data_IF_735604811682
#
_entry.id   IF_735604811682
#
_cell.length_a   1.000
_cell.length_b   1.000
_cell.length_c   1.000
_cell.angle_alpha   90.00
_cell.angle_beta   90.00
_cell.angle_gamma   90.00
#
_symmetry.space_group_name_H-M   'P 1'
#
loop_
_entity.id
_entity.type
_entity.pdbx_description
1 polymer ?
#
# COMPACT_ATOMS: atom_id res chain seq x y z
N UNK A 1 -36.03 -2.50 -0.71
CA UNK A 1 -35.13 -3.51 -0.31
C UNK A 1 -36.18 -5.07 -1.10
N UNK A 2 -35.42 -5.23 -1.94
CA UNK A 2 -36.16 -7.01 -2.25
C UNK A 2 -36.44 -7.96 -1.23
N UNK A 3 -37.28 -8.23 -0.72
CA UNK A 3 -37.47 -9.22 0.31
C UNK A 3 -36.53 -10.30 0.38
N UNK A 4 -35.64 -10.39 -0.37
CA UNK A 4 -34.61 -11.31 -0.31
C UNK A 4 -33.65 -10.81 0.40
N UNK A 5 -33.21 -9.56 0.43
CA UNK A 5 -31.88 -9.32 1.23
C UNK A 5 -32.39 -9.23 2.44
N UNK A 6 -33.06 -9.05 3.10
CA UNK A 6 -33.58 -9.36 4.59
C UNK A 6 -33.14 -10.40 4.93
N UNK A 7 -33.03 -11.51 4.58
CA UNK A 7 -32.88 -13.32 5.00
C UNK A 7 -31.11 -13.09 5.21
N UNK A 8 -30.67 -12.40 5.31
CA UNK A 8 -28.63 -12.02 5.78
C UNK A 8 -28.91 -11.41 6.52
N UNK A 9 -29.85 -10.48 7.18
CA UNK A 9 -29.46 -9.43 8.18
C UNK A 9 -30.09 -10.27 9.57
N UNK A 10 -28.88 -10.31 10.57
CA UNK A 10 -29.45 -10.86 11.79
C UNK A 10 -29.91 -10.70 12.50
N UNK A 11 -31.02 -11.39 13.26
CA UNK A 11 -32.21 -10.74 13.73
C UNK A 11 -31.71 -9.19 15.16
N UNK A 12 -30.43 -9.70 15.50
CA UNK A 12 -29.81 -8.86 16.45
C UNK A 12 -29.65 -7.19 15.67
N UNK A 13 -29.33 -7.47 14.81
CA UNK A 13 -29.31 -6.03 13.63
C UNK A 13 -30.41 -5.71 13.30
N UNK A 14 -31.56 -6.45 13.17
CA UNK A 14 -32.79 -6.42 12.44
C UNK A 14 -33.40 -5.24 13.79
N UNK A 15 -33.07 -5.42 14.93
CA UNK A 15 -33.99 -5.10 16.23
C UNK A 15 -32.75 -4.06 16.44
N UNK A 16 -32.05 -3.40 16.03
CA UNK A 16 -30.89 -2.36 16.35
C UNK A 16 -31.10 -1.30 14.70
N UNK A 17 -31.43 -1.60 13.74
CA UNK A 17 -31.76 -1.24 12.86
C UNK A 17 -33.26 -0.26 12.83
N UNK A 18 -34.05 -1.27 13.66
CA UNK A 18 -35.81 -0.80 14.25
C UNK A 18 -35.44 0.53 15.25
N UNK A 19 -34.71 -0.19 16.26
CA UNK A 19 -34.73 1.40 17.34
C UNK A 19 -33.59 2.14 17.02
N UNK A 20 -32.55 2.31 16.01
CA UNK A 20 -32.35 3.62 15.50
C UNK A 20 -33.48 4.19 14.44
N UNK A 21 -34.08 3.48 13.69
CA UNK A 21 -35.19 4.08 13.04
C UNK A 21 -36.07 5.27 13.80
N UNK A 22 -36.27 4.56 15.11
CA UNK A 22 -37.62 4.97 15.75
C UNK A 22 -37.03 6.13 16.86
N UNK A 23 -35.61 5.76 16.95
CA UNK A 23 -35.40 6.63 18.37
C UNK A 23 -34.27 7.71 17.60
N UNK A 24 -33.50 7.38 16.27
CA UNK A 24 -31.83 8.22 16.16
C UNK A 24 -32.21 7.99 14.69
N UNK A 25 -33.10 8.55 14.25
CA UNK A 25 -33.34 8.75 11.85
C UNK A 25 -32.20 9.11 11.82
N UNK A 26 -31.66 10.06 12.27
CA UNK A 26 -30.06 10.63 11.21
C UNK A 26 -28.82 9.48 11.53
N UNK A 27 -28.74 8.71 12.36
CA UNK A 27 -27.73 7.71 12.87
C UNK A 27 -28.18 6.60 12.10
N UNK A 28 -29.75 6.35 11.88
CA UNK A 28 -30.12 5.45 11.15
C UNK A 28 -29.71 5.36 9.72
N UNK A 29 -29.50 7.12 9.00
CA UNK A 29 -29.68 7.61 7.70
C UNK A 29 -28.12 7.18 7.38
N UNK A 30 -27.33 7.15 8.13
CA UNK A 30 -25.73 7.19 8.05
C UNK A 30 -25.04 5.42 7.62
N UNK A 31 -26.48 4.46 7.79
CA UNK A 31 -26.17 3.25 7.99
C UNK A 31 -24.92 2.49 8.63
N UNK A 32 -24.10 3.42 9.75
CA UNK A 32 -22.88 3.22 10.19
C UNK A 32 -22.96 1.86 10.76
N UNK A 33 -24.14 1.55 11.66
CA UNK A 33 -24.51 0.54 12.24
C UNK A 33 -24.55 -1.49 11.48
N UNK A 34 -24.61 -1.12 10.17
CA UNK A 34 -24.55 -2.29 9.65
C UNK A 34 -23.00 -2.21 8.94
N UNK A 35 -21.98 -1.21 8.70
CA UNK A 35 -21.11 -1.43 8.47
C UNK A 35 -20.10 -1.61 9.49
N UNK A 36 -20.69 -1.47 10.95
CA UNK A 36 -20.13 -1.56 12.01
C UNK A 36 -19.44 -3.31 11.93
N UNK A 37 -21.04 -3.78 11.98
CA UNK A 37 -21.03 -5.11 12.02
C UNK A 37 -20.34 -5.91 11.15
N UNK A 38 -20.96 -5.87 9.62
CA UNK A 38 -20.06 -6.47 8.78
C UNK A 38 -18.60 -5.94 8.90
N UNK A 39 -18.08 -5.24 8.93
CA UNK A 39 -16.37 -5.02 8.98
C UNK A 39 -15.86 -5.69 9.93
N UNK A 40 -16.33 -4.98 11.14
CA UNK A 40 -16.16 -6.28 12.35
C UNK A 40 -15.95 -7.94 11.83
N UNK A 41 -17.07 -8.07 11.65
CA UNK A 41 -17.11 -9.48 10.96
C UNK A 41 -15.82 -9.96 9.67
N UNK A 42 -15.62 -9.14 8.91
CA UNK A 42 -15.01 -8.99 8.44
C UNK A 42 -13.45 -9.05 8.60
N UNK A 43 -13.14 -8.58 9.81
CA UNK A 43 -11.68 -8.49 10.50
C UNK A 43 -11.32 -9.66 11.30
N UNK A 44 -12.83 -10.10 11.63
CA UNK A 44 -12.64 -11.47 12.37
C UNK A 44 -12.07 -12.43 11.38
N UNK A 45 -12.73 -12.70 10.12
CA UNK A 45 -12.75 -14.00 9.16
C UNK A 45 -11.44 -13.32 8.50
N UNK A 46 -10.93 -12.31 8.13
CA UNK A 46 -9.49 -11.89 7.98
C UNK A 46 -8.48 -12.75 8.66
N UNK A 47 -8.35 -12.15 10.22
CA UNK A 47 -7.40 -12.33 11.18
C UNK A 47 -7.87 -14.32 11.30
N UNK A 48 -8.84 -14.93 10.91
CA UNK A 48 -8.88 -16.22 11.25
C UNK A 48 -8.18 -16.83 9.90
N UNK A 49 -8.74 -15.90 8.55
CA UNK A 49 -7.88 -16.32 7.38
C UNK A 49 -6.47 -16.32 7.50
N UNK A 50 -5.42 -15.41 8.07
CA UNK A 50 -4.04 -14.99 8.36
C UNK A 50 -3.76 -16.35 9.39
N UNK A 51 -4.41 -16.44 10.44
CA UNK A 51 -3.92 -17.68 11.57
C UNK A 51 -4.30 -18.91 11.11
N UNK A 52 -4.63 -18.98 9.89
CA UNK A 52 -5.15 -20.93 9.10
C UNK A 52 -4.00 -21.02 7.97
N UNK A 53 -3.08 -19.80 7.40
CA UNK A 53 -2.49 -19.30 6.40
C UNK A 53 -1.04 -20.18 7.07
N UNK A 54 -0.98 -21.39 6.76
CA UNK A 54 0.38 -22.16 6.73
C UNK A 54 1.53 -21.18 6.30
N UNK A 55 2.66 -20.92 6.51
CA UNK A 55 3.54 -20.60 6.08
C UNK A 55 5.32 -21.66 6.35
N UNK A 56 5.82 -22.12 4.68
CA UNK A 56 6.78 -22.53 4.73
C UNK A 56 7.72 -21.99 4.07
N UNK A 57 8.93 -22.19 4.94
CA UNK A 57 10.13 -21.65 4.02
C UNK A 57 10.29 -21.59 2.81
N UNK A 58 10.17 -22.85 2.41
CA UNK A 58 10.21 -23.49 0.92
C UNK A 58 8.84 -22.40 -0.22
N UNK A 59 7.92 -22.00 0.27
CA UNK A 59 6.90 -21.29 0.14
C UNK A 59 6.14 -20.03 0.67
N UNK A 60 7.07 -19.11 0.99
CA UNK A 60 6.42 -17.84 1.64
C UNK A 60 5.76 -16.82 1.17
N UNK A 61 4.98 -16.85 1.65
CA UNK A 61 4.13 -16.12 1.08
C UNK A 61 3.99 -14.46 0.74
N UNK A 62 4.05 -13.60 -0.06
CA UNK A 62 4.05 -12.23 -0.42
C UNK A 62 3.13 -11.21 0.47
N UNK A 63 3.49 -11.19 1.86
CA UNK A 63 2.44 -10.74 2.75
C UNK A 63 1.48 -9.12 1.98
N UNK A 64 3.12 -8.29 1.37
CA UNK A 64 2.71 -6.92 1.25
C UNK A 64 1.45 -7.10 -0.09
N UNK A 65 1.79 -7.83 -1.18
CA UNK A 65 1.06 -7.92 -2.30
C UNK A 65 -0.16 -8.94 -1.42
N UNK A 66 -0.40 -9.48 -0.89
CA UNK A 66 -1.37 -10.16 -0.41
C UNK A 66 -2.39 -9.47 0.58
N UNK A 67 -1.43 -8.33 1.60
CA UNK A 67 -2.38 -7.13 1.89
C UNK A 67 -2.97 -6.52 1.04
N UNK A 68 -2.20 -5.60 -0.02
CA UNK A 68 -2.47 -5.22 -0.96
C UNK A 68 -4.18 -5.45 -1.59
N UNK A 69 -4.10 -6.62 -2.40
CA UNK A 69 -5.14 -7.20 -2.62
C UNK A 69 -6.62 -6.96 -1.72
N UNK A 70 -6.12 -7.16 -0.26
CA UNK A 70 -7.52 -6.87 0.41
C UNK A 70 -8.01 -5.39 0.51
N UNK A 71 -7.17 -4.75 -0.43
CA UNK A 71 -7.64 -3.30 -0.63
C UNK A 71 -9.21 -3.56 -1.87
N UNK A 72 -9.00 -4.38 -2.54
CA UNK A 72 -10.22 -4.38 -3.70
C UNK A 72 -11.48 -4.66 -2.66
N UNK A 73 -11.32 -5.50 -2.01
CA UNK A 73 -12.48 -5.83 -1.34
C UNK A 73 -13.74 -4.64 -0.21
N UNK A 74 -12.27 -4.20 0.18
CA UNK A 74 -12.01 -2.80 1.02
C UNK A 74 -13.10 -2.03 0.48
N UNK A 75 -12.24 -1.21 -0.84
CA UNK A 75 -13.13 -0.39 -1.75
C UNK A 75 -14.31 -0.56 -2.44
N UNK A 76 -14.41 -1.75 -2.39
CA UNK A 76 -15.86 -2.24 -3.28
C UNK A 76 -16.80 -2.30 -2.05
N UNK A 77 -16.61 -2.40 -0.53
CA UNK A 77 -17.39 -2.24 0.26
C UNK A 77 -17.94 -0.94 0.63
N UNK A 78 -16.20 0.15 0.97
CA UNK A 78 -16.85 1.61 1.19
C UNK A 78 -17.35 2.60 -0.32
N UNK A 79 -17.23 1.65 -1.82
CA UNK A 79 -18.45 2.52 -2.68
C UNK A 79 -19.70 1.92 -2.62
N UNK A 80 -19.92 0.52 -2.48
CA UNK A 80 -21.22 0.10 -2.44
C UNK A 80 -21.53 0.97 -0.90
N UNK A 81 -21.04 1.17 0.01
CA UNK A 81 -21.65 1.94 1.37
C UNK A 81 -22.08 3.40 0.77
N UNK A 82 -21.52 4.34 0.42
CA UNK A 82 -21.52 5.30 -0.18
C UNK A 82 -22.44 5.26 -0.97
N UNK A 83 -23.01 4.76 -1.97
CA UNK A 83 -23.96 4.23 -3.02
C UNK A 83 -25.12 4.43 -1.96
N UNK A 84 -25.35 3.43 -0.77
CA UNK A 84 -26.57 3.23 -0.13
C UNK A 84 -26.87 4.56 0.40
N UNK A 85 -25.35 5.21 1.22
CA UNK A 85 -25.68 6.82 2.23
C UNK A 85 -26.14 7.84 0.87
N UNK A 86 -26.01 7.22 -0.35
CA UNK A 86 -26.36 9.09 -1.00
C UNK A 86 -27.60 8.51 -1.46
N UNK A 87 -28.30 7.43 -2.11
CA UNK A 87 -29.94 7.00 -1.75
C UNK A 87 -30.45 7.18 -1.28
N UNK A 88 -29.83 7.75 0.24
CA UNK A 88 -31.09 7.86 1.61
C UNK A 88 -30.51 9.51 1.57
N UNK A 89 -31.08 10.33 1.32
CA UNK A 89 -30.77 12.01 1.29
C UNK A 89 -31.58 12.33 3.20
N UNK A 90 -30.59 12.45 4.02
CA UNK A 90 -30.86 12.72 5.28
C UNK A 90 -31.69 13.93 5.26
N UNK A 91 -31.39 15.27 4.45
CA UNK A 91 -31.70 15.93 4.67
C UNK A 91 -33.41 16.60 3.97
N UNK A 92 -33.24 15.73 2.83
CA UNK A 92 -34.83 15.51 2.62
C UNK A 92 -35.72 14.30 3.16
N UNK A 93 -35.35 13.73 4.10
CA UNK A 93 -36.10 13.04 4.73
C UNK A 93 -36.37 14.17 5.96
N UNK A 94 -35.43 14.78 6.85
CA UNK A 94 -35.88 15.40 8.34
C UNK A 94 -35.70 16.71 8.00
N UNK A 95 -34.73 17.35 6.94
CA UNK A 95 -34.89 19.16 6.99
C UNK A 95 -33.26 18.91 7.17
N UNK A 96 -33.31 20.71 7.17
CA UNK A 96 -31.92 20.78 7.60
C UNK A 96 -31.30 20.13 9.52
N UNK A 97 -30.42 19.65 9.00
CA UNK A 97 -29.60 19.10 10.38
C UNK A 97 -28.97 20.06 10.80
N UNK A 98 -28.79 20.54 12.12
CA UNK A 98 -27.54 20.95 13.29
C UNK A 98 -26.11 20.94 12.58
N UNK A 99 -25.35 21.87 12.32
CA UNK A 99 -24.17 21.95 11.85
C UNK A 99 -22.87 20.66 12.69
N UNK A 100 -23.71 20.57 13.96
CA UNK A 100 -23.14 19.33 15.21
C UNK A 100 -23.61 17.86 14.62
N UNK A 101 -24.45 17.99 14.30
CA UNK A 101 -25.09 16.72 13.83
C UNK A 101 -24.43 16.30 12.12
N UNK A 102 -24.30 16.86 11.60
CA UNK A 102 -23.53 17.37 10.65
C UNK A 102 -21.84 16.91 10.96
N UNK A 103 -21.59 16.87 11.46
CA UNK A 103 -19.73 16.93 12.36
C UNK A 103 -20.08 15.37 12.49
N UNK A 104 -20.76 14.98 13.16
CA UNK A 104 -21.05 13.55 14.32
C UNK A 104 -21.63 12.46 12.97
N UNK A 105 -22.14 12.96 11.50
CA UNK A 105 -22.12 12.14 10.90
C UNK A 105 -20.87 11.93 10.08
N UNK A 106 -20.32 12.78 10.04
CA UNK A 106 -18.72 13.53 9.28
C UNK A 106 -18.47 12.04 9.97
N UNK A 107 -18.21 12.50 11.24
CA UNK A 107 -17.08 11.54 11.61
C UNK A 107 -17.28 10.03 12.03
N UNK A 108 -19.03 9.68 12.58
CA UNK A 108 -19.70 8.04 12.00
C UNK A 108 -18.89 7.64 10.47
N UNK A 109 -19.04 8.60 9.49
CA UNK A 109 -18.52 7.84 7.76
C UNK A 109 -17.06 7.69 8.22
N UNK A 110 -16.25 8.61 8.48
CA UNK A 110 -14.84 8.55 8.46
C UNK A 110 -14.50 7.42 9.67
N UNK A 111 -15.09 7.12 10.44
CA UNK A 111 -15.14 6.02 11.40
C UNK A 111 -15.16 4.72 10.61
N UNK A 112 -16.50 4.61 9.87
CA UNK A 112 -16.25 3.47 9.05
C UNK A 112 -15.84 2.99 7.61
N UNK A 113 -15.09 4.40 7.18
CA UNK A 113 -13.60 4.42 6.15
C UNK A 113 -12.74 3.48 6.93
N UNK A 114 -12.52 4.13 7.80
CA UNK A 114 -11.15 3.78 8.62
C UNK A 114 -11.29 2.17 8.85
N UNK A 115 -12.60 1.56 9.50
CA UNK A 115 -12.76 0.55 9.76
C UNK A 115 -12.82 -1.20 8.62
N UNK A 116 -13.66 -0.42 7.55
CA UNK A 116 -13.25 -0.77 6.33
C UNK A 116 -12.20 -0.76 5.95
N UNK A 117 -11.42 0.01 5.69
CA UNK A 117 -10.01 0.10 5.16
C UNK A 117 -9.00 -0.15 6.51
N UNK A 118 -8.83 -0.47 7.61
CA UNK A 118 -8.35 -1.52 8.29
C UNK A 118 -7.92 -3.37 8.01
N UNK A 119 -8.75 -3.67 6.90
CA UNK A 119 -8.86 -5.25 6.07
C UNK A 119 -7.43 -5.01 6.29
N UNK A 120 -7.14 -4.22 4.77
CA UNK A 120 -5.98 -4.89 4.32
C UNK A 120 -4.52 -4.69 5.08
N UNK A 121 -4.52 -4.14 6.65
CA UNK A 121 -3.49 -3.72 7.19
C UNK A 121 -3.55 -4.89 8.52
N UNK A 122 -4.70 -5.12 8.74
CA UNK A 122 -4.92 -6.52 9.37
C UNK A 122 -4.26 -8.07 9.10
N UNK A 123 -4.61 -8.08 7.74
CA UNK A 123 -4.01 -9.12 7.01
C UNK A 123 -2.65 -8.81 6.45
N UNK A 124 -2.41 -7.65 6.23
CA UNK A 124 -0.72 -7.64 5.56
C UNK A 124 0.13 -7.72 7.26
N UNK A 125 -0.17 -7.34 7.87
CA UNK A 125 0.98 -7.16 9.33
C UNK A 125 0.54 -8.49 9.73
N UNK A 126 -0.56 -9.02 9.70
CA UNK A 126 -0.31 -10.71 10.81
C UNK A 126 0.02 -11.54 9.97
N UNK A 127 -0.12 -11.36 8.31
CA UNK A 127 0.81 -12.23 7.81
C UNK A 127 2.24 -12.10 7.40
N UNK A 128 3.02 -10.95 7.84
CA UNK A 128 4.15 -10.59 8.01
C UNK A 128 4.83 -11.00 9.09
N UNK A 129 3.81 -11.11 10.21
CA UNK A 129 4.11 -11.49 11.79
C UNK A 129 4.57 -13.26 11.41
N UNK A 130 3.39 -13.63 10.77
CA UNK A 130 3.96 -14.96 10.47
C UNK A 130 5.22 -15.73 9.93
N UNK A 131 5.36 -14.67 8.44
CA UNK A 131 6.34 -14.97 7.53
C UNK A 131 7.97 -14.91 8.70
N UNK A 132 7.50 -13.40 9.62
CA UNK A 132 8.93 -13.51 10.12
C UNK A 132 9.33 -14.52 11.26
N UNK A 133 8.40 -15.18 11.53
CA UNK A 133 8.35 -16.26 12.79
C UNK A 133 8.40 -17.88 11.96
N UNK A 134 8.35 -17.72 10.42
CA UNK A 134 8.69 -18.90 9.88
C UNK A 134 10.01 -19.77 10.32
N UNK A 135 11.18 -19.07 10.46
CA UNK A 135 12.37 -19.81 10.73
C UNK A 135 13.22 -18.41 12.11
N UNK A 136 13.58 -18.77 12.95
CA UNK A 136 14.84 -17.99 13.71
C UNK A 136 15.16 -17.50 13.28
N UNK A 137 15.96 -16.19 14.04
CA UNK A 137 16.18 -15.08 13.20
C UNK A 137 18.36 -15.46 13.40
N UNK A 138 18.90 -16.67 13.95
CA UNK A 138 19.80 -17.26 14.50
C UNK A 138 20.10 -18.54 13.23
N UNK A 139 18.83 -19.03 13.26
CA UNK A 139 19.13 -20.28 11.89
C UNK A 139 19.36 -19.51 10.66
N UNK A 140 18.31 -18.54 10.37
CA UNK A 140 18.38 -17.64 9.06
C UNK A 140 19.79 -17.42 8.64
N UNK A 141 20.60 -16.80 9.84
CA UNK A 141 22.01 -16.32 9.70
C UNK A 141 22.87 -17.29 8.93
N UNK A 142 22.43 -18.56 9.95
CA UNK A 142 23.43 -19.52 9.51
C UNK A 142 22.77 -20.37 8.55
N UNK A 143 21.98 -20.07 8.19
CA UNK A 143 21.82 -20.84 6.68
C UNK A 143 22.09 -19.84 5.51
N UNK A 144 21.96 -18.25 5.68
CA UNK A 144 22.43 -17.63 4.38
C UNK A 144 24.18 -17.78 4.61
N UNK A 145 24.75 -17.75 5.38
CA UNK A 145 26.19 -18.50 5.88
C UNK A 145 26.51 -19.43 5.17
N UNK A 146 25.76 -20.56 5.01
CA UNK A 146 25.98 -21.60 5.09
C UNK A 146 25.38 -21.73 3.23
N UNK A 147 24.79 -21.06 2.53
CA UNK A 147 24.12 -21.05 1.40
C UNK A 147 25.87 -20.47 0.76
N UNK A 148 26.34 -19.08 1.60
CA UNK A 148 27.26 -17.98 0.58
C UNK A 148 28.45 -18.63 1.34
N UNK A 149 28.95 -19.94 1.79
CA UNK A 149 30.28 -20.13 1.96
C UNK A 149 30.26 -21.58 0.67
N UNK A 150 29.28 -22.36 0.12
CA UNK A 150 28.96 -23.25 -0.60
C UNK A 150 28.83 -22.94 -2.13
N UNK A 151 28.27 -21.56 -2.60
CA UNK A 151 27.28 -20.94 -3.57
C UNK A 151 28.79 -21.15 -4.66
N UNK A 152 29.82 -21.37 -4.40
CA UNK A 152 31.16 -21.57 -5.34
C UNK A 152 31.24 -22.92 -6.14
N UNK A 153 30.49 -23.62 -5.14
CA UNK A 153 30.70 -25.29 -5.95
C UNK A 153 29.65 -25.96 -7.09
N UNK A 154 28.87 -24.47 -7.09
CA UNK A 154 27.79 -24.80 -8.09
C UNK A 154 28.05 -24.36 -8.79
N UNK A 155 29.13 -25.06 -10.43
CA UNK A 155 28.58 -24.27 -11.65
C UNK A 155 28.05 -24.31 -12.39
N UNK A 156 27.57 -23.31 -12.94
CA UNK A 156 26.00 -23.24 -13.76
C UNK A 156 26.34 -23.60 -14.95
N UNK A 157 25.55 -23.67 -16.06
CA UNK A 157 26.24 -24.15 -17.70
C UNK A 157 26.16 -22.92 -18.69
N UNK A 158 25.53 -21.47 -18.02
CA UNK A 158 25.28 -20.23 -18.78
C UNK A 158 26.34 -19.45 -19.14
N UNK A 159 26.79 -19.08 -20.33
CA UNK A 159 27.67 -18.39 -21.15
C UNK A 159 27.87 -16.95 -20.51
N UNK A 160 26.54 -17.00 -19.56
CA UNK A 160 26.66 -15.38 -18.64
C UNK A 160 27.33 -14.68 -17.69
N UNK A 161 28.33 -15.74 -17.59
CA UNK A 161 29.36 -15.51 -16.41
C UNK A 161 30.37 -14.47 -16.96
N UNK A 162 30.43 -13.93 -18.20
CA UNK A 162 31.05 -13.01 -18.84
C UNK A 162 31.12 -11.45 -18.44
N UNK A 163 29.88 -10.85 -17.57
CA UNK A 163 29.05 -10.03 -17.83
C UNK A 163 28.55 -9.31 -16.73
N UNK A 164 28.40 -9.93 -15.60
CA UNK A 164 28.17 -9.34 -13.99
C UNK A 164 29.69 -9.12 -13.48
N UNK A 165 30.17 -7.89 -13.73
CA UNK A 165 31.68 -7.97 -12.85
C UNK A 165 31.30 -8.50 -11.84
N UNK A 166 32.47 -9.14 -11.71
CA UNK A 166 32.68 -10.41 -10.18
C UNK A 166 33.29 -9.05 -9.52
N UNK A 167 32.95 -8.44 -8.48
CA UNK A 167 33.64 -7.73 -7.67
C UNK A 167 32.27 -7.52 -7.08
N UNK A 168 31.88 -7.51 -5.67
CA UNK A 168 31.43 -6.38 -4.57
C UNK A 168 29.99 -7.38 -4.26
N UNK A 169 29.98 -7.94 -3.49
CA UNK A 169 28.83 -8.64 -2.38
C UNK A 169 27.97 -9.83 -2.45
N UNK A 170 28.15 -10.96 -1.44
CA UNK A 170 28.03 -12.54 -2.06
C UNK A 170 26.14 -12.63 -2.33
N UNK A 171 26.50 -13.45 -3.00
CA UNK A 171 25.04 -13.68 -3.85
C UNK A 171 23.47 -13.65 -3.08
N UNK A 172 23.34 -14.12 -2.13
CA UNK A 172 22.42 -14.06 -0.88
C UNK A 172 22.21 -12.71 0.09
N UNK A 173 23.31 -11.40 -0.42
CA UNK A 173 23.77 -10.53 0.08
C UNK A 173 22.28 -9.72 0.28
N UNK A 174 21.42 -8.98 1.49
CA UNK A 174 20.25 -8.50 1.59
C UNK A 174 20.45 -6.95 1.81
N UNK A 175 20.21 -6.09 0.43
CA UNK A 175 20.32 -4.79 -0.08
C UNK A 175 19.90 -4.19 1.19
N UNK A 176 19.18 -4.35 1.92
CA UNK A 176 18.68 -3.54 3.03
C UNK A 176 18.88 -3.86 4.59
N UNK A 177 19.77 -4.53 4.66
CA UNK A 177 20.64 -4.70 5.90
C UNK A 177 21.81 -3.84 5.32
N UNK A 178 21.58 -2.24 5.68
CA UNK A 178 22.78 -1.58 6.41
C UNK A 178 22.92 -1.43 7.44
N UNK A 179 23.12 -3.04 7.86
CA UNK A 179 23.68 -3.43 9.34
C UNK A 179 24.79 -4.59 8.93
N UNK A 180 26.02 -4.65 9.07
CA UNK A 180 26.58 -5.20 9.69
C UNK A 180 26.29 -6.46 11.05
N UNK A 181 25.73 -7.18 10.42
CA UNK A 181 25.22 -8.19 11.52
C UNK A 181 26.73 -9.01 11.75
N UNK A 182 26.94 -9.18 13.42
CA UNK A 182 28.49 -9.17 13.17
C UNK A 182 28.99 -10.52 13.22
N UNK A 183 28.15 -11.38 13.08
CA UNK A 183 28.12 -13.23 12.65
C UNK A 183 27.58 -13.30 11.16
N UNK A 184 27.58 -12.20 10.42
CA UNK A 184 27.54 -12.40 8.65
C UNK A 184 29.15 -12.62 8.55
N UNK A 185 29.21 -13.83 8.00
CA UNK A 185 30.52 -14.65 6.99
C UNK A 185 30.63 -13.01 6.14
N UNK A 186 31.78 -12.26 5.96
CA UNK A 186 32.65 -11.25 4.98
C UNK A 186 32.76 -12.13 3.95
N UNK A 187 32.42 -12.24 2.53
CA UNK A 187 32.37 -12.34 1.43
C UNK A 187 33.99 -13.31 1.19
N UNK A 188 34.82 -12.36 1.31
CA UNK A 188 36.20 -12.95 1.87
C UNK A 188 36.59 -13.76 2.64
N UNK A 189 35.97 -14.21 3.71
CA UNK A 189 36.10 -15.15 4.70
C UNK A 189 35.37 -16.22 4.14
N UNK A 190 34.28 -16.48 3.73
CA UNK A 190 33.94 -17.62 2.78
C UNK A 190 34.68 -18.24 1.95
N UNK A 191 34.94 -17.31 0.97
CA UNK A 191 35.97 -17.60 -0.06
C UNK A 191 37.26 -18.12 0.40
N UNK A 192 38.07 -17.88 1.43
CA UNK A 192 39.10 -18.20 1.99
C UNK A 192 38.84 -19.55 3.03
N UNK A 193 37.29 -19.59 3.18
CA UNK A 193 37.20 -20.87 3.94
C UNK A 193 37.22 -22.34 2.78
N UNK A 194 36.72 -21.90 1.79
CA UNK A 194 36.52 -22.45 0.71
C UNK A 194 37.76 -23.09 -0.15
N UNK A 195 38.52 -22.58 -0.55
CA UNK A 195 40.04 -22.38 -0.76
C UNK A 195 41.03 -23.29 0.30
N UNK A 196 40.73 -23.23 1.85
CA UNK A 196 41.76 -23.78 2.66
C UNK A 196 41.35 -25.03 3.42
N UNK A 197 40.09 -25.58 3.02
CA UNK A 197 39.52 -26.85 3.78
C UNK A 197 39.61 -27.81 2.99
N UNK A 198 40.11 -28.84 4.05
CA UNK A 198 39.73 -30.26 3.71
C UNK A 198 38.84 -30.88 2.90
N UNK A 199 38.98 -31.83 2.10
CA UNK A 199 37.98 -32.54 1.30
C UNK A 199 36.48 -32.56 2.26
N UNK A 200 36.84 -33.48 3.24
CA UNK A 200 35.77 -33.97 3.74
C UNK A 200 35.08 -32.50 4.64
N UNK A 201 35.87 -31.50 4.83
CA UNK A 201 34.96 -29.90 4.77
C UNK A 201 34.16 -30.00 4.10
N UNK A 202 34.47 -29.66 2.60
CA UNK A 202 33.73 -28.84 1.25
C UNK A 202 32.91 -30.00 1.36
N UNK A 203 33.10 -31.41 1.37
CA UNK A 203 31.53 -32.20 1.33
C UNK A 203 30.83 -31.96 1.97
N UNK A 204 31.00 -32.01 3.28
CA UNK A 204 30.13 -31.23 4.61
C UNK A 204 29.25 -29.81 4.17
N UNK A 205 30.16 -29.43 3.41
CA UNK A 205 30.02 -27.65 3.25
C UNK A 205 28.49 -27.68 2.16
N UNK A 206 29.24 -28.75 0.75
CA UNK A 206 27.92 -28.80 -0.13
C UNK A 206 27.00 -29.22 0.20
N UNK A 207 26.90 -30.95 1.20
CA UNK A 207 25.41 -31.46 1.68
C UNK A 207 24.88 -30.38 2.04
N UNK A 208 25.54 -29.54 3.51
CA UNK A 208 24.63 -28.46 4.31
C UNK A 208 23.80 -27.19 3.26
N UNK A 209 24.45 -27.19 2.24
CA UNK A 209 24.08 -26.06 0.96
C UNK A 209 23.07 -26.96 0.72
N UNK A 210 22.39 -28.14 0.31
CA UNK A 210 21.86 -28.84 -0.33
C UNK A 210 20.64 -28.92 0.63
N UNK A 211 20.88 -29.29 1.90
CA UNK A 211 19.65 -29.30 2.91
C UNK A 211 18.82 -27.72 2.94
N UNK A 212 19.81 -26.68 2.98
CA UNK A 212 19.61 -25.35 2.93
C UNK A 212 19.00 -24.89 1.82
N UNK A 213 19.33 -25.29 0.52
CA UNK A 213 18.43 -24.90 -0.87
C UNK A 213 17.16 -25.57 -0.86
N UNK A 214 17.12 -27.04 -0.59
CA UNK A 214 16.01 -27.78 -0.50
C UNK A 214 15.15 -27.05 0.84
N UNK A 215 15.24 -26.48 1.66
CA UNK A 215 14.42 -25.73 2.72
C UNK A 215 13.63 -24.78 2.49
N UNK A 216 14.67 -23.93 1.30
CA UNK A 216 13.98 -22.60 1.17
C UNK A 216 13.82 -22.43 -0.53
N UNK A 217 13.62 -23.51 -1.35
CA UNK A 217 12.71 -23.85 -2.34
C UNK A 217 12.37 -24.88 -2.59
N UNK A 218 12.10 -25.73 -2.03
CA UNK A 218 11.24 -27.27 -2.07
C UNK A 218 12.30 -27.97 -3.36
N UNK A 219 13.44 -27.93 -3.74
CA UNK A 219 13.94 -28.05 -4.62
C UNK A 219 15.19 -29.00 -3.90
N UNK A 220 15.23 -30.34 -4.78
CA UNK A 220 15.89 -31.24 -3.97
C UNK A 220 17.02 -31.83 -5.54
N UNK A 221 18.45 -31.29 -4.65
CA UNK A 221 19.94 -31.26 -5.73
C UNK A 221 19.94 -33.08 -5.90
N UNK A 222 19.43 -33.62 -7.43
CA UNK A 222 20.09 -34.70 -7.49
C UNK A 222 21.61 -35.59 -7.77
N UNK A 223 22.06 -34.40 -7.43
CA UNK A 223 23.71 -34.87 -7.68
C UNK A 223 24.47 -35.25 -5.70
N UNK A 224 24.74 -36.01 -5.45
CA UNK A 224 25.42 -36.22 -4.77
C UNK A 224 27.08 -35.03 -4.59
N UNK A 225 27.25 -34.88 -3.84
CA UNK A 225 28.03 -33.84 -2.85
C UNK A 225 29.68 -34.09 -3.52
N UNK A 226 29.91 -35.53 -3.61
CA UNK A 226 31.15 -35.71 -4.01
C UNK A 226 31.46 -35.49 -5.49
N UNK A 227 30.18 -36.01 -6.50
CA UNK A 227 30.29 -35.63 -7.65
C UNK A 227 29.88 -33.38 -8.51
N UNK A 228 29.56 -33.11 -7.54
CA UNK A 228 29.60 -31.58 -7.65
C UNK A 228 30.50 -31.23 -7.47
N UNK A 229 31.60 -31.53 -6.47
CA UNK A 229 32.69 -31.36 -5.99
C UNK A 229 33.96 -31.86 -7.34
N UNK A 230 33.90 -33.20 -8.00
CA UNK A 230 35.02 -33.36 -9.01
C UNK A 230 33.88 -32.37 -9.81
N UNK A 231 32.94 -31.84 -10.41
CA UNK A 231 32.61 -31.27 -11.54
C UNK A 231 33.19 -29.41 -11.37
N UNK A 232 33.02 -29.27 -10.10
CA UNK A 232 33.86 -28.34 -9.67
C UNK A 232 35.02 -27.85 -9.78
N UNK A 233 36.28 -28.95 -9.49
CA UNK A 233 37.81 -29.57 -9.56
C UNK A 233 38.12 -29.48 -11.47
N UNK A 234 37.33 -30.08 -11.71
CA UNK A 234 37.34 -30.39 -12.90
C UNK A 234 36.91 -28.86 -13.88
N UNK A 235 36.43 -27.56 -13.62
CA UNK A 235 35.45 -26.83 -14.10
C UNK A 235 34.41 -26.87 -14.79
N UNK A 236 33.91 -28.34 -14.66
CA UNK A 236 32.54 -28.36 -15.62
C UNK A 236 31.10 -28.58 -14.87
N UNK A 237 30.40 -27.10 -15.69
CA UNK A 237 29.23 -26.79 -15.23
C UNK A 237 28.17 -28.04 -14.93
N UNK A 238 27.85 -28.43 -14.14
CA UNK A 238 26.56 -29.34 -13.68
C UNK A 238 25.13 -29.14 -14.21
N UNK A 239 24.91 -27.55 -13.54
CA UNK A 239 23.66 -27.16 -13.20
C UNK A 239 22.90 -26.20 -14.54
N UNK A 240 21.71 -26.28 -14.78
CA UNK A 240 20.80 -25.94 -15.57
C UNK A 240 20.04 -25.09 -14.72
N UNK A 241 19.21 -24.30 -15.99
CA UNK A 241 18.21 -23.63 -15.74
C UNK A 241 17.27 -23.47 -14.68
N UNK A 242 16.92 -24.84 -14.18
CA UNK A 242 15.94 -25.56 -12.93
C UNK A 242 16.89 -24.85 -11.88
N UNK A 243 18.22 -25.38 -11.70
CA UNK A 243 18.63 -24.88 -10.30
C UNK A 243 18.76 -23.68 -10.04
N UNK A 244 19.01 -22.31 -11.46
CA UNK A 244 18.98 -21.00 -11.14
C UNK A 244 17.69 -20.84 -10.90
N UNK A 245 16.36 -21.13 -11.19
CA UNK A 245 15.21 -21.16 -10.61
C UNK A 245 14.97 -21.30 -9.10
N UNK A 246 15.45 -22.49 -8.93
CA UNK A 246 15.35 -23.13 -7.52
C UNK A 246 16.18 -21.65 -6.44
N UNK A 247 17.23 -21.62 -6.62
CA UNK A 247 18.18 -20.59 -6.30
C UNK A 247 18.11 -19.08 -5.89
N UNK A 248 17.01 -18.72 -6.95
CA UNK A 248 16.31 -17.74 -7.26
C UNK A 248 15.44 -17.64 -6.14
N UNK A 249 14.02 -18.53 -6.06
CA UNK A 249 13.11 -18.61 -5.07
C UNK A 249 13.93 -18.96 -4.02
N UNK A 250 15.05 -19.49 -3.50
CA UNK A 250 15.31 -19.69 -2.43
C UNK A 250 16.14 -18.13 -2.13
N UNK A 251 16.57 -17.66 -2.33
CA UNK A 251 16.88 -15.80 -1.93
C UNK A 251 15.48 -15.66 -1.91
N UNK A 252 14.72 -14.92 -2.89
CA UNK A 252 13.54 -14.73 -2.57
C UNK A 252 12.45 -14.86 -1.45
N UNK A 253 12.51 -15.85 -0.82
CA UNK A 253 12.00 -16.75 0.28
C UNK A 253 13.01 -16.45 1.73
N UNK A 254 14.43 -16.49 1.43
CA UNK A 254 15.26 -15.57 2.90
C UNK A 254 15.04 -14.26 2.77
N UNK A 255 15.10 -13.41 1.21
CA UNK A 255 14.87 -11.80 1.30
C UNK A 255 13.10 -11.91 2.28
N UNK A 256 12.29 -12.57 1.89
CA UNK A 256 10.86 -12.09 2.64
C UNK A 256 11.14 -12.37 3.87
N UNK A 257 11.44 -13.57 4.23
CA UNK A 257 11.57 -13.71 5.61
C UNK A 257 12.29 -12.44 6.44
N UNK A 258 13.25 -12.46 5.96
CA UNK A 258 14.55 -11.42 6.76
C UNK A 258 13.86 -10.20 6.88
N UNK A 259 12.93 -9.48 5.63
CA UNK A 259 12.27 -8.34 5.67
C UNK A 259 11.52 -8.61 6.06
N UNK A 260 10.57 -9.32 6.26
CA UNK A 260 9.82 -9.89 7.84
C UNK A 260 10.41 -9.41 9.20
N UNK A 261 11.26 -10.19 9.49
CA UNK A 261 11.81 -9.92 10.64
C UNK A 261 12.22 -8.76 11.03
N UNK A 262 12.73 -7.94 10.07
CA UNK A 262 13.53 -6.83 10.09
C UNK A 262 12.26 -5.62 10.24
N UNK A 263 10.74 -5.90 10.11
CA UNK A 263 10.03 -4.68 10.29
C UNK A 263 9.74 -3.58 8.60
N UNK A 264 10.31 -4.51 7.86
CA UNK A 264 10.72 -3.35 6.82
C UNK A 264 9.42 -3.86 5.40
N UNK A 265 8.43 -4.38 5.95
CA UNK A 265 7.48 -5.06 5.15
C UNK A 265 6.75 -3.81 4.84
N UNK A 266 5.95 -3.62 4.08
CA UNK A 266 5.64 -2.15 3.39
C UNK A 266 4.02 -2.24 4.00
N UNK A 267 3.48 -2.59 4.98
CA UNK A 267 2.76 -2.89 6.20
C UNK A 267 3.38 -2.68 7.93
N UNK A 268 4.30 -2.84 7.30
CA UNK A 268 5.63 -2.52 8.75
C UNK A 268 6.30 -1.26 9.05
N UNK A 269 6.50 -0.62 8.39
CA UNK A 269 7.20 0.16 8.11
C UNK A 269 6.44 1.54 8.45
N UNK A 270 6.37 2.45 9.64
CA UNK A 270 6.29 3.88 10.31
C UNK A 270 5.87 4.99 8.70
N UNK A 271 6.44 4.82 7.92
CA UNK A 271 6.02 5.75 6.76
C UNK A 271 4.59 5.41 6.47
N UNK A 272 4.57 4.07 5.56
CA UNK A 272 3.78 3.39 4.76
C UNK A 272 2.86 3.35 5.27
N UNK A 273 2.46 3.01 6.82
CA UNK A 273 1.79 2.67 7.67
C UNK A 273 0.73 4.38 7.46
N UNK A 274 1.84 5.42 7.80
CA UNK A 274 1.08 7.00 8.18
C UNK A 274 0.42 7.20 6.62
N UNK A 275 1.68 7.16 6.05
CA UNK A 275 0.32 7.38 4.09
C UNK A 275 -0.27 6.87 3.66
N UNK A 276 -0.94 5.46 4.09
CA UNK A 276 -2.13 4.82 4.25
C UNK A 276 -2.79 5.44 5.16
N UNK A 277 -2.75 6.04 6.19
CA UNK A 277 -4.11 6.68 7.34
C UNK A 277 -4.26 7.73 6.64
N UNK A 278 -3.55 8.98 5.85
CA UNK A 278 -3.37 9.91 5.21
C UNK A 278 -4.46 9.31 4.58
N UNK A 279 -4.13 8.28 3.42
CA UNK A 279 -5.05 8.00 1.78
C UNK A 279 -6.55 7.75 2.58
N UNK A 280 -6.54 6.88 3.47
CA UNK A 280 -8.17 6.31 3.91
C UNK A 280 -8.53 7.80 4.54
N UNK A 281 -8.24 8.75 5.52
CA UNK A 281 -8.69 10.01 5.88
C UNK A 281 -8.94 10.79 4.19
N UNK A 282 -8.06 10.75 3.31
CA UNK A 282 -8.89 11.37 2.35
C UNK A 282 -9.58 10.41 1.42
N UNK A 283 -9.92 9.39 1.33
CA UNK A 283 -10.87 8.43 0.69
C UNK A 283 -12.32 9.17 1.82
N UNK A 284 -12.09 9.28 2.86
CA UNK A 284 -13.17 9.24 3.97
C UNK A 284 -14.04 10.87 3.25
N UNK A 285 -12.75 11.85 3.18
CA UNK A 285 -13.49 13.59 2.66
C UNK A 285 -13.89 12.91 1.15
N UNK A 286 -13.33 12.19 0.25
CA UNK A 286 -14.10 11.74 -1.26
C UNK A 286 -15.34 11.17 -0.79
N UNK A 287 -15.58 10.33 0.41
CA UNK A 287 -16.59 9.58 0.25
C UNK A 287 -18.15 10.62 0.77
N UNK A 288 -17.57 11.60 1.51
CA UNK A 288 -18.39 12.95 1.76
C UNK A 288 -18.94 13.63 0.91
N UNK A 289 -18.20 13.99 0.41
CA UNK A 289 -18.24 14.75 -0.97
C UNK A 289 -19.25 13.96 -2.25
N UNK A 290 -19.01 12.75 -2.29
CA UNK A 290 -20.09 11.57 -2.96
C UNK A 290 -21.56 12.44 -2.43
N UNK A 291 -21.39 11.40 -1.07
CA UNK A 291 -23.19 11.19 -0.15
C UNK A 291 -23.88 13.11 -0.10
N UNK A 292 -22.91 14.33 -0.82
CA UNK A 292 -23.49 15.53 -0.56
C UNK A 292 -23.81 15.40 -2.05
N UNK A 293 -23.59 14.58 -3.26
CA UNK A 293 -23.03 15.37 -4.58
C UNK A 293 -24.18 14.66 -5.48
N UNK A 294 -24.93 15.02 -6.64
CA UNK A 294 -25.56 14.05 -7.31
C UNK A 294 -24.20 12.94 -7.94
N UNK A 295 -24.87 11.89 -8.55
CA UNK A 295 -23.95 10.85 -8.66
C UNK A 295 -23.24 11.01 -10.22
N UNK A 296 -23.78 11.62 -10.63
CA UNK A 296 -23.68 12.19 -12.43
C UNK A 296 -22.49 13.01 -12.46
N UNK A 297 -22.71 14.11 -11.35
CA UNK A 297 -21.75 15.77 -11.21
C UNK A 297 -20.72 14.98 -10.41
N UNK A 298 -20.29 14.06 -9.60
CA UNK A 298 -19.38 13.37 -9.01
C UNK A 298 -18.69 12.68 -10.13
N UNK A 299 -19.49 11.58 -10.64
CA UNK A 299 -18.79 10.93 -11.65
C UNK A 299 -17.96 11.70 -13.34
N UNK A 300 -18.42 12.76 -13.12
CA UNK A 300 -17.64 14.12 -14.13
C UNK A 300 -16.52 14.78 -13.54
N UNK A 301 -16.73 14.96 -12.15
CA UNK A 301 -15.61 15.64 -11.35
C UNK A 301 -14.65 14.41 -11.03
N UNK A 302 -14.69 13.30 -10.68
CA UNK A 302 -13.50 12.05 -11.12
C UNK A 302 -13.06 11.57 -12.48
N UNK A 303 -13.75 11.85 -13.30
CA UNK A 303 -13.08 11.75 -14.98
C UNK A 303 -12.58 12.74 -14.83
N UNK A 304 -12.67 14.15 -14.49
CA UNK A 304 -11.95 15.32 -14.80
C UNK A 304 -10.23 15.33 -13.96
N UNK A 305 -10.35 15.06 -12.51
CA UNK A 305 -9.31 14.60 -11.62
C UNK A 305 -8.39 13.61 -11.85
N UNK A 306 -8.59 12.23 -12.35
CA UNK A 306 -8.18 11.51 -13.48
C UNK A 306 -7.59 11.98 -14.75
N UNK A 307 -8.43 12.33 -14.98
CA UNK A 307 -7.93 13.09 -16.55
C UNK A 307 -6.27 14.17 -16.36
N UNK A 308 -6.55 15.12 -15.36
CA UNK A 308 -6.37 15.87 -14.65
C UNK A 308 -4.70 15.57 -14.16
N UNK A 309 -4.67 14.37 -13.25
CA UNK A 309 -3.54 13.37 -12.54
C UNK A 309 -2.54 12.55 -14.04
N UNK A 310 -3.34 12.16 -15.08
CA UNK A 310 -2.72 11.80 -16.22
C UNK A 310 -1.82 12.18 -17.30
N UNK A 311 -2.87 14.29 -17.32
CA UNK A 311 -2.53 15.04 -18.06
C UNK A 311 -1.05 15.49 -17.40
N UNK A 312 -1.15 15.95 -16.18
CA UNK A 312 0.21 16.24 -15.05
C UNK A 312 1.15 15.63 -15.23
N UNK A 313 0.99 13.77 -15.13
CA UNK A 313 1.81 13.03 -15.06
C UNK A 313 2.47 13.14 -16.81
N UNK A 314 2.37 13.25 -17.51
CA UNK A 314 2.60 13.18 -19.32
C UNK A 314 3.24 14.19 -19.25
N UNK A 315 3.17 15.24 -18.89
CA UNK A 315 3.41 17.15 -18.88
C UNK A 315 4.70 16.50 -18.27
N UNK A 316 4.89 16.11 -16.92
CA UNK A 316 5.82 16.25 -16.35
C UNK A 316 6.97 15.40 -17.04
N UNK A 317 6.31 14.40 -17.39
CA UNK A 317 7.54 13.17 -17.84
C UNK A 317 8.53 13.93 -19.34
N UNK A 318 7.03 14.23 -20.29
CA UNK A 318 7.52 15.25 -21.45
C UNK A 318 8.64 16.45 -21.00
N UNK A 319 8.19 17.24 -20.28
CA UNK A 319 9.19 18.26 -19.72
C UNK A 319 10.43 17.77 -19.28
N UNK A 320 10.84 16.82 -18.38
CA UNK A 320 11.91 16.29 -18.17
C UNK A 320 12.71 15.70 -19.47
N UNK A 321 12.03 15.18 -20.22
CA UNK A 321 12.69 14.43 -21.46
C UNK A 321 13.09 16.21 -22.13
N UNK A 322 12.59 16.75 -22.17
CA UNK A 322 12.87 17.97 -22.78
C UNK A 322 14.15 18.35 -21.90
N UNK A 323 14.03 18.68 -20.41
CA UNK A 323 14.70 19.27 -19.89
C UNK A 323 15.98 18.79 -19.11
N UNK A 324 16.22 17.27 -19.38
CA UNK A 324 17.64 16.40 -19.22
C UNK A 324 18.76 16.81 -19.86
N UNK A 325 18.69 17.20 -20.69
CA UNK A 325 20.13 18.04 -21.23
C UNK A 325 20.10 19.24 -21.12
N UNK A 326 19.64 19.89 -19.55
CA UNK A 326 19.84 21.15 -19.49
C UNK A 326 19.95 21.56 -18.08
N UNK A 327 19.02 20.97 -17.15
CA UNK A 327 18.89 21.28 -15.85
C UNK A 327 18.46 20.06 -15.20
N UNK A 328 19.11 19.41 -13.97
CA UNK A 328 18.50 18.07 -13.25
C UNK A 328 17.23 18.72 -12.58
N UNK A 329 15.94 18.96 -13.36
CA UNK A 329 14.91 18.86 -12.61
C UNK A 329 13.86 17.29 -12.38
N UNK A 330 14.09 17.17 -10.97
CA UNK A 330 12.90 15.67 -10.50
C UNK A 330 11.95 15.88 -10.99
N UNK A 331 11.30 14.60 -11.01
CA UNK A 331 9.62 14.95 -12.60
C UNK A 331 8.78 15.24 -11.35
N UNK A 332 8.79 14.82 -9.93
CA UNK A 332 7.80 15.29 -9.00
C UNK A 332 7.34 16.25 -8.92
N UNK A 333 8.67 17.21 -8.86
CA UNK A 333 8.29 19.19 -9.09
C UNK A 333 7.44 19.42 -10.22
N UNK A 334 7.76 19.22 -11.08
CA UNK A 334 6.78 19.41 -12.52
C UNK A 334 5.41 19.24 -12.49
N UNK A 335 5.46 17.64 -11.85
CA UNK A 335 3.89 17.07 -11.76
C UNK A 335 2.98 17.69 -11.02
N UNK A 336 3.96 17.69 -10.10
CA UNK A 336 2.98 18.79 -8.80
C UNK A 336 2.70 20.25 -9.09
N UNK A 337 3.31 20.84 -9.48
CA UNK A 337 3.04 22.71 -10.20
C UNK A 337 2.42 22.15 -11.14
N UNK A 338 1.81 21.80 -12.15
CA UNK A 338 0.74 21.23 -13.41
C UNK A 338 -0.07 20.95 -12.46
N UNK A 339 -0.29 20.04 -11.35
CA UNK A 339 -1.54 19.99 -10.32
C UNK A 339 -1.92 21.02 -9.77
N UNK A 340 -1.25 22.38 -9.32
CA UNK A 340 -1.33 23.03 -8.22
C UNK A 340 -1.96 23.93 -9.32
N UNK A 341 -1.72 24.14 -10.55
CA UNK A 341 -2.41 25.03 -11.72
C UNK A 341 -3.66 25.13 -11.85
N UNK A 342 -3.80 23.15 -12.05
CA UNK A 342 -5.08 23.07 -12.57
C UNK A 342 -5.83 23.08 -11.66
N UNK A 343 -5.36 23.20 -10.29
CA UNK A 343 -6.48 23.08 -9.18
C UNK A 343 -7.19 24.75 -8.65
N UNK A 344 -6.23 25.60 -9.17
CA UNK A 344 -6.29 27.19 -9.39
C UNK A 344 -7.03 27.72 -10.28
N UNK A 345 -6.73 26.74 -11.16
CA UNK A 345 -7.93 27.20 -12.72
C UNK A 345 -9.27 26.80 -12.66
N UNK A 346 -9.46 25.30 -11.73
CA UNK A 346 -10.52 24.89 -11.33
C UNK A 346 -11.32 25.93 -10.19
N UNK A 347 -11.05 26.38 -9.22
CA UNK A 347 -11.28 27.16 -7.88
C UNK A 347 -11.77 28.24 -8.71
N UNK A 348 -11.05 28.75 -9.55
CA UNK A 348 -11.28 30.36 -10.52
C UNK A 348 -12.62 29.86 -10.80
N UNK A 349 -12.56 28.86 -11.56
CA UNK A 349 -13.50 28.79 -12.68
C UNK A 349 -14.95 28.32 -11.58
N UNK A 350 -14.95 27.43 -11.03
CA UNK A 350 -15.82 26.95 -9.78
C UNK A 350 -16.54 28.01 -9.29
N UNK A 351 -15.84 29.48 -8.28
CA UNK A 351 -15.95 30.49 -7.79
C UNK A 351 -16.73 31.95 -8.49
N UNK A 352 -16.62 31.44 -9.96
CA UNK A 352 -17.01 32.85 -11.23
C UNK A 352 -18.37 32.80 -10.74
N UNK A 353 -18.79 34.07 -10.78
CA UNK A 353 -20.41 34.07 -10.73
C UNK A 353 -20.62 34.52 -12.13
N UNK A 354 -20.84 33.43 -12.83
CA UNK A 354 -21.42 33.52 -14.14
C UNK A 354 -22.76 32.34 -13.91
N UNK A 355 -23.79 33.44 -14.82
CA UNK A 355 -25.60 32.59 -14.68
C UNK A 355 -25.88 32.15 -15.53
N UNK A 356 -24.56 31.63 -16.42
CA UNK A 356 -25.60 30.68 -17.60
C UNK A 356 -25.80 29.27 -16.95
N UNK A 357 -27.27 28.29 -17.32
CA UNK A 357 -27.26 27.16 -17.17
C UNK A 357 -26.04 25.86 -17.21
N UNK A 358 -25.39 26.07 -18.71
CA UNK A 358 -24.51 25.37 -18.81
C UNK A 358 -23.34 25.52 -18.22
N UNK A 359 -22.99 26.45 -17.43
CA UNK A 359 -22.25 27.21 -16.71
C UNK A 359 -22.09 26.57 -15.39
N UNK A 360 -23.32 26.36 -14.78
CA UNK A 360 -23.81 25.70 -13.60
C UNK A 360 -23.33 24.28 -12.82
N UNK A 361 -23.88 23.16 -14.00
CA UNK A 361 -23.06 22.03 -14.13
C UNK A 361 -21.34 21.80 -14.12
N UNK A 362 -20.69 22.76 -15.08
CA UNK A 362 -19.65 23.16 -14.85
C UNK A 362 -18.89 23.43 -13.72
N UNK A 363 -19.50 24.92 -13.13
CA UNK A 363 -18.84 25.02 -11.88
C UNK A 363 -19.08 24.11 -10.71
N UNK A 364 -20.57 23.40 -10.70
CA UNK A 364 -20.04 22.04 -9.84
C UNK A 364 -19.04 21.09 -9.62
N UNK A 365 -19.00 20.26 -11.08
CA UNK A 365 -17.89 19.37 -11.43
C UNK A 365 -16.53 20.31 -11.09
N UNK A 366 -16.32 21.63 -11.60
CA UNK A 366 -14.49 22.17 -11.43
C UNK A 366 -14.76 22.53 -9.54
N UNK A 367 -15.77 22.69 -8.95
CA UNK A 367 -15.48 22.94 -7.49
C UNK A 367 -15.54 21.75 -6.83
N UNK A 368 -16.40 19.94 -7.10
CA UNK A 368 -15.86 19.19 -6.78
C UNK A 368 -14.64 18.47 -6.94
N UNK A 369 -13.96 18.65 -8.16
CA UNK A 369 -12.72 18.38 -8.47
C UNK A 369 -11.58 18.95 -7.61
N UNK A 370 -11.60 20.12 -7.38
CA UNK A 370 -10.92 21.06 -6.81
C UNK A 370 -10.70 20.69 -4.89
N UNK A 371 -12.26 20.23 -4.53
CA UNK A 371 -12.18 19.63 -3.41
C UNK A 371 -11.55 18.77 -3.50
N UNK A 372 -11.75 17.54 -4.13
CA UNK A 372 -10.82 16.26 -4.35
C UNK A 372 -9.70 16.18 -4.42
N UNK A 373 -9.03 17.40 -5.43
CA UNK A 373 -7.46 17.86 -5.31
C UNK A 373 -6.65 18.12 -4.38
N UNK A 374 -7.18 19.00 -3.39
CA UNK A 374 -6.83 19.98 -2.06
C UNK A 374 -6.06 18.69 -1.21
N UNK A 375 -6.82 17.52 -0.49
CA UNK A 375 -6.15 16.23 -0.34
C UNK A 375 -5.27 15.67 -1.09
N UNK A 376 -4.79 15.13 -2.03
CA UNK A 376 -3.96 15.04 -3.17
C UNK A 376 -2.77 15.73 -2.87
N UNK A 377 -2.70 16.98 -3.77
CA UNK A 377 -1.64 18.13 -3.53
C UNK A 377 -1.26 17.70 -2.46
N UNK A 378 -1.74 18.37 -1.01
CA UNK A 378 -1.26 18.16 0.05
C UNK A 378 -0.57 16.78 0.27
N UNK A 379 -0.80 15.56 0.11
CA UNK A 379 -0.27 14.14 0.30
C UNK A 379 0.79 14.43 -0.69
N UNK A 380 1.31 14.74 -1.63
CA UNK A 380 2.23 15.06 -2.96
C UNK A 380 3.14 15.65 -2.20
N UNK A 381 2.96 16.64 -2.25
CA UNK A 381 3.60 17.62 -1.32
C UNK A 381 4.22 17.92 -0.14
N UNK A 382 3.51 16.85 0.46
CA UNK A 382 3.90 15.72 1.87
C UNK A 382 5.47 15.08 0.87
N UNK A 383 5.23 14.23 0.61
CA UNK A 383 5.96 12.96 -0.08
C UNK A 383 6.99 13.76 -0.39
N UNK A 384 7.07 14.72 -1.61
CA UNK A 384 8.33 15.58 -1.99
C UNK A 384 8.88 16.43 -0.71
N UNK A 385 8.51 16.95 0.22
CA UNK A 385 9.54 17.08 2.08
C UNK A 385 9.70 16.09 2.30
N UNK A 386 9.59 15.03 2.15
CA UNK A 386 9.68 13.83 2.86
C UNK A 386 11.33 13.62 2.41
N UNK A 387 11.06 13.20 0.95
CA UNK A 387 12.23 12.68 0.13
C UNK A 387 13.51 14.04 0.28
N UNK A 388 13.23 15.46 -0.07
CA UNK A 388 13.78 16.19 0.31
C UNK A 388 15.08 16.68 1.57
N UNK A 389 13.40 16.18 2.70
CA UNK A 389 14.03 16.25 4.10
C UNK A 389 14.97 15.03 4.62
N UNK A 390 14.71 13.93 4.60
CA UNK A 390 15.29 13.03 4.75
C UNK A 390 16.79 12.70 4.16
N UNK A 391 16.58 12.83 2.82
CA UNK A 391 18.26 12.91 2.34
C UNK A 391 18.84 14.17 3.12
N UNK A 392 18.82 15.21 3.78
CA UNK A 392 18.95 16.22 4.34
C UNK A 392 20.02 15.82 6.05
N UNK A 393 18.46 14.95 6.49
CA UNK A 393 18.62 14.59 8.08
C UNK A 393 18.84 13.02 8.66
N UNK A 394 18.76 12.37 7.49
CA UNK A 394 18.84 10.71 7.95
C UNK A 394 18.27 10.38 9.51
N UNK A 395 17.29 11.37 10.27
CA UNK A 395 17.08 10.63 11.07
C UNK A 395 15.87 10.79 11.75
N UNK A 396 15.49 9.78 13.02
CA UNK A 396 14.72 8.85 12.77
C UNK A 396 13.23 9.78 13.75
N UNK A 397 13.81 10.99 14.18
CA UNK A 397 12.41 12.03 14.15
C UNK A 397 11.25 12.73 13.12
N UNK A 398 11.88 12.09 12.12
CA UNK A 398 11.15 12.24 10.42
C UNK A 398 9.91 12.02 10.90
N UNK A 399 9.82 10.53 10.88
CA UNK A 399 8.52 9.73 10.56
C UNK A 399 7.41 10.46 11.44
N UNK A 400 7.90 10.83 12.66
CA UNK A 400 6.63 11.98 13.06
C UNK A 400 6.18 13.14 13.03
N UNK A 401 6.96 13.82 12.17
CA UNK A 401 6.98 15.25 11.79
C UNK A 401 6.06 15.14 10.23
N UNK A 402 6.23 13.90 9.71
CA UNK A 402 5.53 13.95 8.69
C UNK A 402 4.02 13.53 8.76
N UNK A 403 3.64 12.16 9.64
CA UNK A 403 2.64 12.07 10.12
C UNK A 403 1.56 13.34 10.58
N UNK A 404 2.62 14.29 11.48
CA UNK A 404 1.87 15.31 12.38
C UNK A 404 1.32 16.87 11.07
N UNK A 405 2.42 16.76 10.44
CA UNK A 405 2.13 17.95 9.43
C UNK A 405 0.71 17.34 8.24
N UNK A 406 1.04 16.10 7.79
CA UNK A 406 -0.53 14.88 7.39
C UNK A 406 -1.89 15.29 8.01
N UNK A 407 -1.46 15.13 9.28
CA UNK A 407 -2.99 15.43 9.93
C UNK A 407 -3.49 16.96 10.02
N UNK A 408 -2.31 17.52 9.92
CA UNK A 408 -2.77 19.21 10.26
C UNK A 408 -3.26 19.46 8.54
N UNK A 409 -3.31 19.07 7.39
CA UNK A 409 -3.43 19.20 5.84
C UNK A 409 -4.41 18.37 5.75
N UNK A 410 -4.56 16.97 6.67
CA UNK A 410 -6.18 16.67 6.62
C UNK A 410 -7.02 17.83 7.13
N UNK A 411 -6.98 18.14 8.27
CA UNK A 411 -7.41 18.86 9.10
C UNK A 411 -8.41 20.20 8.76
N UNK A 412 -7.26 21.07 7.89
CA UNK A 412 -6.96 21.83 7.27
C UNK A 412 -7.86 21.53 6.07
N UNK A 413 -7.83 20.79 5.18
CA UNK A 413 -8.52 20.58 4.18
C UNK A 413 -10.50 20.22 4.25
N UNK A 414 -9.98 19.45 5.56
CA UNK A 414 -11.51 19.24 6.35
C UNK A 414 -12.47 20.75 7.00
N UNK A 415 -11.66 21.53 7.44
CA UNK A 415 -12.18 22.73 7.54
C UNK A 415 -12.70 23.48 6.37
N UNK A 416 -11.80 23.49 5.18
CA UNK A 416 -11.78 24.53 4.08
C UNK A 416 -13.34 24.10 3.31
N UNK A 417 -13.58 22.56 3.73
CA UNK A 417 -14.17 21.60 3.11
C UNK A 417 -15.65 22.19 4.10
N UNK A 418 -16.28 22.18 4.77
CA UNK A 418 -16.84 22.92 5.94
C UNK A 418 -17.28 24.18 5.82
N UNK A 419 -16.03 24.93 5.49
CA UNK A 419 -16.41 26.62 5.71
C UNK A 419 -16.53 27.21 4.48
N UNK A 420 -15.89 26.64 3.42
CA UNK A 420 -15.84 27.34 1.88
C UNK A 420 -16.89 26.88 0.73
N UNK A 421 -16.68 25.32 0.70
CA UNK A 421 -16.77 24.38 -0.47
C UNK A 421 -18.13 24.19 -0.26
N UNK A 422 -18.80 23.61 1.12
CA UNK A 422 -19.80 23.19 1.36
C UNK A 422 -21.00 23.61 1.17
N UNK A 423 -20.75 25.33 2.05
CA UNK A 423 -21.64 25.83 1.67
C UNK A 423 -22.14 26.43 0.29
N UNK A 424 -21.33 26.59 -0.66
CA UNK A 424 -21.10 27.26 -2.30
C UNK A 424 -21.97 25.94 -2.80
N UNK A 425 -21.56 24.83 -2.39
CA UNK A 425 -22.19 23.29 -3.35
C UNK A 425 -23.57 23.26 -2.94
N UNK A 426 -24.16 23.31 -1.67
CA UNK A 426 -25.30 23.85 -1.01
C UNK A 426 -26.37 24.75 -1.71
N UNK A 427 -25.60 26.26 -2.15
CA UNK A 427 -26.80 26.85 -2.28
C UNK A 427 -26.64 27.23 -4.46
N UNK A 428 -25.63 26.06 -5.31
CA UNK A 428 -25.45 25.82 -6.18
C UNK A 428 -26.68 24.24 -6.81
N UNK A 429 -27.27 23.57 -5.70
CA UNK A 429 -27.99 22.63 -5.52
C UNK A 429 -29.54 23.07 -5.31
N UNK A 430 -29.20 24.05 -4.61
CA UNK A 430 -30.40 24.88 -4.26
C UNK A 430 -31.36 25.73 -5.13
N UNK A 431 -30.36 26.26 -6.39
CA UNK A 431 -30.08 26.73 -7.30
C UNK A 431 -31.30 26.02 -8.10
N UNK A 432 -32.78 27.17 -8.62
CA UNK A 432 -33.84 26.71 -9.18
C UNK A 432 -33.40 25.64 -10.41
N UNK A 433 -33.71 25.09 -11.26
CA UNK A 433 -33.58 24.35 -12.11
C UNK A 433 -34.45 24.86 -13.49
N UNK A 434 -33.51 26.37 -13.93
CA UNK A 434 -33.95 26.82 -14.82
C UNK A 434 -34.61 26.42 -16.56
#
# INVERSE_FOLDING_TARGET
>A
MTRNLNRFVPPVLKAIDRQLLLNRPVLWATRFHFVLFYALLALILVSLKVGTTHVDPARVPHADLQGMLWFIPALLGIALWAWKAQLFDARAAFGQLSALEEIRNQLLFLGGVLLIGSLPFVYGIGLSQKVAHAVDRTQLVTDINTLNAADGFFLMKSEEITHIPYHVKGNYFLPHFGFTHPRLLPHYEAEKQQTSSSWCKQKSMVYNYMQVMHKYSGYTISYPSRDILAAYQARRPLFGDEFIQARDLARKNIFRISTAQAGYGWFQTPLSLQSMVLALLMLALTFWIFVRSKWKLFLGAVVLLLGLILFAALSASMLRWMMDAYVEVREVHLFLGLLYLGFVALLLQGWTRRYEQSLHAWQHIALMTACMMLPVLAFFSLHILHDQVYELYRYRGYDYAFFTFGLSVFAGSWCCWNALFRPKLDRLHAAPKA
#
